data_IF_886885938373
#
_entry.id   IF_886885938373
#
_cell.length_a   1.000
_cell.length_b   1.000
_cell.length_c   1.000
_cell.angle_alpha   90.00
_cell.angle_beta   90.00
_cell.angle_gamma   90.00
#
_symmetry.space_group_name_H-M   'P 1'
#
loop_
_entity.id
_entity.type
_entity.pdbx_description
1 polymer ?
#
# COMPACT_ATOMS: atom_id res chain seq x y z
N UNK A 1 -75.24 -3.56 11.73
CA UNK A 1 -74.17 -4.80 11.63
C UNK A 1 -73.07 -3.52 11.12
N UNK A 2 -72.11 -3.73 12.05
CA UNK A 2 -70.76 -3.17 11.37
C UNK A 2 -70.05 -4.69 11.10
N UNK A 3 -69.86 -4.69 9.88
CA UNK A 3 -68.80 -5.62 9.70
C UNK A 3 -67.57 -5.61 10.08
N UNK A 4 -66.76 -6.41 11.12
CA UNK A 4 -65.01 -6.34 11.81
C UNK A 4 -64.34 -6.72 10.15
N UNK A 5 -63.74 -5.51 10.28
CA UNK A 5 -62.64 -6.04 8.81
C UNK A 5 -61.64 -7.06 9.87
N UNK A 6 -61.29 -7.77 8.81
CA UNK A 6 -60.25 -8.89 9.02
C UNK A 6 -58.73 -7.74 10.10
N UNK A 7 -58.47 -8.73 10.68
CA UNK A 7 -56.88 -8.23 11.16
C UNK A 7 -56.11 -8.03 9.82
N UNK A 8 -55.77 -6.95 9.60
CA UNK A 8 -54.50 -6.67 8.69
C UNK A 8 -53.34 -7.92 8.59
N UNK A 9 -53.06 -8.39 7.45
CA UNK A 9 -52.05 -9.52 6.92
C UNK A 9 -50.44 -8.98 7.73
N UNK A 10 -50.26 -8.45 8.95
CA UNK A 10 -49.06 -7.95 9.35
C UNK A 10 -47.82 -8.79 9.32
N UNK A 11 -48.29 -10.09 9.64
CA UNK A 11 -47.02 -10.93 9.38
C UNK A 11 -46.95 -11.07 7.90
N UNK A 12 -47.66 -10.83 7.28
CA UNK A 12 -47.06 -10.76 5.49
C UNK A 12 -46.51 -9.91 5.15
N UNK A 13 -47.11 -9.04 5.78
CA UNK A 13 -46.07 -7.24 5.74
C UNK A 13 -45.04 -7.45 6.04
N UNK A 14 -44.57 -8.06 7.35
CA UNK A 14 -43.44 -8.04 8.06
C UNK A 14 -42.62 -8.84 6.97
N UNK A 15 -43.06 -9.82 7.18
CA UNK A 15 -42.10 -11.22 6.63
C UNK A 15 -41.87 -10.74 4.57
N UNK A 16 -42.63 -10.06 4.13
CA UNK A 16 -42.39 -8.92 2.64
C UNK A 16 -41.21 -7.81 2.72
N UNK A 17 -40.95 -7.41 4.26
CA UNK A 17 -39.95 -6.28 4.44
C UNK A 17 -38.57 -7.18 5.00
N UNK A 18 -38.89 -8.20 6.14
CA UNK A 18 -37.43 -9.01 5.71
C UNK A 18 -36.97 -9.69 4.10
N UNK A 19 -37.87 -9.75 3.43
CA UNK A 19 -37.35 -10.20 1.76
C UNK A 19 -35.97 -8.93 1.50
N UNK A 20 -36.77 -7.98 1.19
CA UNK A 20 -36.43 -6.81 1.13
C UNK A 20 -35.29 -6.18 1.56
N UNK A 21 -35.06 -6.60 2.87
CA UNK A 21 -33.69 -5.99 3.91
C UNK A 21 -32.52 -7.06 3.50
N UNK A 22 -33.14 -8.69 3.17
CA UNK A 22 -32.54 -9.52 2.63
C UNK A 22 -31.45 -9.30 1.63
N UNK A 23 -32.52 -8.97 0.62
CA UNK A 23 -32.06 -8.22 -1.26
C UNK A 23 -31.16 -7.43 -1.08
N UNK A 24 -31.69 -6.15 -0.14
CA UNK A 24 -30.55 -5.07 0.10
C UNK A 24 -29.22 -6.00 0.75
N UNK A 25 -29.20 -6.12 1.65
CA UNK A 25 -28.14 -6.52 2.55
C UNK A 25 -27.15 -7.49 1.20
N UNK A 26 -27.80 -8.52 0.62
CA UNK A 26 -27.08 -9.39 -0.51
C UNK A 26 -26.64 -8.36 -1.73
N UNK A 27 -26.97 -7.30 -2.00
CA UNK A 27 -26.83 -6.46 -3.08
C UNK A 27 -25.45 -5.90 -2.52
N UNK A 28 -25.84 -4.77 -1.45
CA UNK A 28 -24.50 -4.24 -0.84
C UNK A 28 -23.22 -4.55 -0.03
N UNK A 29 -23.68 -6.17 0.17
CA UNK A 29 -22.43 -7.54 0.50
C UNK A 29 -21.74 -7.48 -1.09
N UNK A 30 -22.37 -8.06 -2.13
CA UNK A 30 -22.25 -8.03 -3.59
C UNK A 30 -20.90 -7.00 -3.63
N UNK A 31 -21.93 -5.72 -3.98
CA UNK A 31 -20.81 -4.70 -4.28
C UNK A 31 -19.43 -4.05 -3.44
N UNK A 32 -19.39 -4.59 -1.93
CA UNK A 32 -18.73 -4.48 -0.94
C UNK A 32 -17.33 -5.36 -1.26
N UNK A 33 -17.82 -6.73 -1.78
CA UNK A 33 -17.07 -7.90 -2.26
C UNK A 33 -15.89 -7.32 -3.71
N UNK A 34 -16.95 -6.80 -4.17
CA UNK A 34 -16.06 -6.26 -5.72
C UNK A 34 -15.28 -5.21 -5.28
N UNK A 35 -15.54 -4.23 -4.29
CA UNK A 35 -15.04 -3.36 -4.67
C UNK A 35 -13.89 -3.43 -3.77
N UNK A 36 -13.37 -4.74 -2.48
CA UNK A 36 -12.53 -4.65 -2.14
C UNK A 36 -11.45 -5.80 -2.98
N UNK A 37 -12.46 -6.58 -3.39
CA UNK A 37 -11.21 -7.29 -5.03
C UNK A 37 -10.76 -6.62 -6.24
N UNK A 38 -11.32 -5.68 -6.02
CA UNK A 38 -11.13 -4.46 -7.15
C UNK A 38 -9.33 -3.67 -6.70
N UNK A 39 -9.63 -3.71 -5.15
CA UNK A 39 -8.72 -2.80 -4.71
C UNK A 39 -7.52 -3.83 -3.90
N UNK A 40 -7.66 -4.88 -3.57
CA UNK A 40 -6.67 -5.83 -3.52
C UNK A 40 -6.09 -6.20 -5.09
N UNK A 41 -6.48 -6.23 -6.11
CA UNK A 41 -5.75 -6.72 -7.70
C UNK A 41 -4.98 -5.34 -8.00
N UNK A 42 -5.61 -3.74 -7.61
CA UNK A 42 -4.70 -3.17 -7.24
C UNK A 42 -3.23 -2.78 -6.77
N UNK A 43 -3.89 -3.52 -5.60
CA UNK A 43 -2.56 -3.33 -4.18
C UNK A 43 -1.57 -4.35 -4.74
N UNK A 44 -1.67 -5.43 -5.05
CA UNK A 44 -1.05 -7.20 -5.84
C UNK A 44 -0.53 -6.71 -7.44
N UNK A 45 -0.45 -5.48 -7.97
CA UNK A 45 0.08 -5.12 -9.62
C UNK A 45 0.89 -4.02 -8.35
N UNK A 46 0.35 -3.36 -7.64
CA UNK A 46 1.23 -2.39 -7.10
C UNK A 46 2.80 -2.80 -6.75
N UNK A 47 2.57 -3.87 -6.21
CA UNK A 47 3.50 -4.54 -4.84
C UNK A 47 4.54 -5.48 -6.03
N UNK A 48 4.15 -5.93 -7.26
CA UNK A 48 4.65 -6.28 -8.06
C UNK A 48 5.88 -5.25 -8.82
N UNK A 49 4.75 -4.27 -9.09
CA UNK A 49 5.95 -3.40 -10.05
C UNK A 49 6.83 -2.86 -8.69
N UNK A 50 6.89 -2.50 -7.46
CA UNK A 50 7.85 -1.80 -6.38
C UNK A 50 8.95 -3.28 -6.63
N UNK A 51 8.68 -4.40 -6.12
CA UNK A 51 10.00 -5.42 -6.39
C UNK A 51 10.47 -5.32 -7.48
N UNK A 52 9.62 -5.67 -8.98
CA UNK A 52 10.80 -5.13 -10.43
C UNK A 52 11.45 -3.63 -10.29
N UNK A 53 11.21 -2.54 -9.87
CA UNK A 53 11.96 -1.37 -9.50
C UNK A 53 12.73 -1.58 -8.39
N UNK A 54 12.57 -2.18 -7.47
CA UNK A 54 13.38 -2.35 -6.22
C UNK A 54 14.67 -3.21 -6.80
N UNK A 55 14.43 -4.09 -7.41
CA UNK A 55 14.99 -5.17 -7.80
C UNK A 55 16.23 -4.45 -8.71
N UNK A 56 15.66 -3.51 -9.99
CA UNK A 56 16.50 -2.93 -10.57
C UNK A 56 17.47 -1.39 -10.23
N UNK A 57 17.03 -0.89 -8.47
CA UNK A 57 18.05 -0.07 -8.35
C UNK A 57 19.08 -0.97 -7.31
N UNK A 58 18.60 -1.89 -6.86
CA UNK A 58 19.51 -3.00 -6.28
C UNK A 58 20.50 -3.51 -6.84
N UNK A 59 19.99 -3.77 -8.08
CA UNK A 59 21.17 -4.15 -9.20
C UNK A 59 22.23 -3.32 -9.87
N UNK A 60 21.59 -1.90 -9.80
CA UNK A 60 22.48 -1.00 -10.63
C UNK A 60 23.31 -0.34 -8.89
N UNK A 61 22.89 -0.50 -8.22
CA UNK A 61 23.90 0.60 -6.98
C UNK A 61 24.75 -0.63 -6.76
N UNK A 62 24.60 -2.11 -7.04
CA UNK A 62 25.73 -3.03 -7.01
C UNK A 62 26.53 -3.47 -7.78
N UNK A 63 26.29 -2.37 -8.98
CA UNK A 63 26.70 -2.26 -10.29
C UNK A 63 27.98 -1.10 -9.87
N UNK A 64 27.69 -0.13 -9.28
CA UNK A 64 28.30 1.10 -8.75
C UNK A 64 28.90 0.82 -7.98
N UNK A 65 29.13 -0.14 -6.76
CA UNK A 65 29.89 -0.93 -5.72
C UNK A 65 30.87 -1.59 -6.20
N UNK A 66 31.09 -2.32 -7.58
CA UNK A 66 31.96 -3.13 -8.09
C UNK A 66 32.76 -2.48 -8.72
N UNK A 67 31.86 -1.02 -9.05
CA UNK A 67 32.91 -0.07 -9.71
C UNK A 67 33.98 0.20 -9.20
N UNK A 68 33.73 0.99 -7.89
CA UNK A 68 34.50 1.34 -7.04
C UNK A 68 35.95 0.03 -6.56
N UNK A 69 35.65 -0.73 -7.27
CA UNK A 69 37.17 -1.74 -6.79
C UNK A 69 37.63 -1.72 -8.18
N UNK A 70 37.05 -1.31 -9.32
CA UNK A 70 38.47 -1.40 -10.50
C UNK A 70 38.83 -0.67 -11.05
N UNK A 71 40.00 -0.23 -11.75
CA UNK A 71 40.75 0.43 -12.26
C UNK A 71 40.10 1.99 -12.23
N UNK A 72 40.74 3.25 -12.49
CA UNK A 72 40.13 4.44 -12.64
C UNK A 72 39.28 4.15 -14.49
N UNK A 73 39.83 4.38 -14.81
CA UNK A 73 39.36 4.54 -16.93
C UNK A 73 37.78 3.58 -16.88
N UNK A 74 38.14 2.13 -16.64
CA UNK A 74 36.90 1.02 -16.34
C UNK A 74 36.14 1.81 -15.00
N UNK A 75 36.29 2.06 -14.03
CA UNK A 75 34.95 2.43 -13.15
C UNK A 75 34.71 3.63 -13.61
N UNK A 76 35.15 4.74 -14.49
CA UNK A 76 34.29 6.04 -15.25
C UNK A 76 33.59 5.41 -16.62
N UNK A 77 34.08 4.39 -17.20
CA UNK A 77 32.92 3.89 -17.87
C UNK A 77 31.59 3.11 -17.88
N UNK A 78 31.51 2.23 -16.30
CA UNK A 78 30.16 2.16 -15.61
C UNK A 78 29.77 2.97 -14.88
N UNK A 79 30.27 3.78 -14.31
CA UNK A 79 29.45 4.87 -13.84
C UNK A 79 28.76 5.93 -14.70
N UNK A 80 29.59 6.02 -15.95
CA UNK A 80 29.11 6.67 -17.13
C UNK A 80 27.63 6.04 -17.70
N UNK A 81 27.68 4.51 -18.02
CA UNK A 81 26.68 4.24 -18.38
C UNK A 81 25.34 3.35 -17.28
N UNK A 82 25.88 3.54 -16.06
CA UNK A 82 24.55 3.50 -14.61
C UNK A 82 23.78 4.93 -14.70
N UNK A 83 24.85 6.26 -15.04
CA UNK A 83 24.08 6.94 -15.11
C UNK A 83 23.18 7.69 -16.25
N UNK A 84 23.53 6.64 -17.37
CA UNK A 84 22.68 7.01 -18.30
C UNK A 84 21.54 5.63 -18.49
N UNK A 85 21.87 4.58 -17.63
CA UNK A 85 20.76 3.90 -17.62
C UNK A 85 19.69 4.58 -16.24
N UNK A 86 20.07 5.12 -15.49
CA UNK A 86 19.53 5.67 -14.86
C UNK A 86 18.25 6.80 -15.10
N UNK A 87 19.12 7.85 -15.96
CA UNK A 87 18.06 8.84 -16.69
C UNK A 87 17.02 7.90 -17.27
N UNK A 88 17.32 6.67 -18.73
CA UNK A 88 16.26 6.01 -19.28
C UNK A 88 15.34 5.51 -18.25
N UNK A 89 15.66 4.91 -16.88
CA UNK A 89 14.45 4.14 -15.81
C UNK A 89 13.95 4.90 -15.20
N UNK A 90 14.50 6.53 -14.86
CA UNK A 90 13.89 7.69 -14.15
C UNK A 90 12.43 7.74 -13.80
N UNK A 91 11.60 7.76 -15.06
CA UNK A 91 10.57 7.58 -15.13
C UNK A 91 9.77 6.63 -14.38
N UNK A 92 9.81 5.58 -14.78
CA UNK A 92 9.56 4.61 -13.83
C UNK A 92 9.78 4.16 -12.68
N UNK A 93 10.77 4.70 -12.01
CA UNK A 93 11.29 4.82 -10.88
C UNK A 93 9.94 6.00 -10.16
N UNK A 94 10.05 7.16 -10.88
CA UNK A 94 9.09 8.15 -10.06
C UNK A 94 7.69 7.67 -10.45
N UNK A 95 7.02 7.42 -11.61
CA UNK A 95 5.57 6.58 -11.24
C UNK A 95 5.08 5.47 -10.56
N UNK A 96 6.23 4.59 -9.67
CA UNK A 96 6.42 3.46 -8.36
C UNK A 96 5.90 4.70 -7.21
N UNK A 97 6.55 5.51 -6.98
CA UNK A 97 6.78 6.44 -6.23
C UNK A 97 5.50 7.79 -6.28
N UNK A 98 4.89 7.98 -6.95
CA UNK A 98 3.91 8.96 -7.07
C UNK A 98 2.57 7.56 -6.86
N UNK A 99 2.60 6.74 -7.63
CA UNK A 99 1.85 5.55 -7.20
C UNK A 99 1.49 5.14 -5.87
N UNK A 100 2.32 5.31 -5.04
CA UNK A 100 2.43 5.05 -3.70
C UNK A 100 2.23 6.54 -2.68
N UNK A 101 2.38 7.31 -2.94
CA UNK A 101 1.82 8.86 -2.93
C UNK A 101 0.39 8.75 -3.43
N UNK A 102 -0.33 8.46 -4.18
CA UNK A 102 -1.96 8.76 -4.22
C UNK A 102 -1.80 7.20 -3.52
N UNK A 103 -1.74 6.35 -3.32
CA UNK A 103 -2.33 5.07 -2.29
C UNK A 103 -2.47 5.69 -0.46
N UNK A 104 -1.26 6.60 -0.50
CA UNK A 104 -1.53 6.61 0.94
C UNK A 104 -1.77 8.38 1.24
N UNK A 105 -2.41 8.99 0.11
CA UNK A 105 -3.43 9.71 0.17
C UNK A 105 -5.01 9.39 0.18
N UNK A 106 -5.08 8.29 -0.40
CA UNK A 106 -6.61 7.19 -0.69
C UNK A 106 -6.77 6.87 0.91
N UNK A 107 -5.63 6.27 1.49
CA UNK A 107 -5.52 5.30 3.04
C UNK A 107 -5.84 6.12 3.63
N UNK A 108 -5.27 7.85 4.21
CA UNK A 108 -4.97 8.94 4.84
C UNK A 108 -6.75 9.44 5.20
N UNK A 109 -7.05 9.54 3.51
CA UNK A 109 -8.88 9.90 3.67
C UNK A 109 -9.35 9.06 3.88
N UNK A 110 -9.28 7.93 4.14
CA UNK A 110 -10.39 6.53 4.75
C UNK A 110 -9.85 6.77 6.31
N UNK A 111 -9.16 7.37 6.82
CA UNK A 111 -8.76 7.31 8.00
C UNK A 111 -7.64 5.75 8.33
N UNK A 112 -7.33 5.34 7.49
CA UNK A 112 -6.42 4.56 7.68
C UNK A 112 -5.02 4.38 7.70
N UNK A 113 -4.24 4.13 8.06
CA UNK A 113 -2.74 3.76 7.53
C UNK A 113 -2.32 2.93 6.38
N UNK A 114 -1.43 3.37 5.45
CA UNK A 114 -1.37 2.19 4.66
C UNK A 114 -0.48 1.06 5.58
N UNK A 115 -0.51 0.14 4.54
CA UNK A 115 0.14 -1.11 5.33
C UNK A 115 1.79 -1.23 5.72
N UNK A 116 2.35 -1.66 7.05
CA UNK A 116 3.43 -1.43 7.44
C UNK A 116 4.93 -1.61 5.92
N UNK A 117 4.54 -3.00 5.96
CA UNK A 117 5.19 -4.10 5.24
C UNK A 117 5.50 -2.99 3.54
N UNK A 118 4.15 -2.48 3.43
CA UNK A 118 4.27 -1.72 2.16
C UNK A 118 4.79 -0.43 2.10
N UNK A 119 4.94 0.13 3.02
CA UNK A 119 5.62 1.57 3.41
C UNK A 119 6.82 1.42 3.61
N UNK A 120 7.33 0.76 4.25
CA UNK A 120 8.95 0.06 4.81
C UNK A 120 9.49 -0.13 3.48
N UNK A 121 8.92 -1.26 2.60
CA UNK A 121 9.90 -1.44 0.96
C UNK A 121 9.47 0.22 0.21
N UNK A 122 8.47 0.87 0.06
CA UNK A 122 8.54 2.01 -0.15
C UNK A 122 10.01 3.12 0.36
N UNK A 123 10.15 3.24 1.37
CA UNK A 123 10.95 3.64 2.27
C UNK A 123 12.46 3.25 1.79
N UNK A 124 12.46 1.83 1.59
CA UNK A 124 13.98 1.43 1.00
C UNK A 124 14.51 1.39 -0.36
N UNK A 125 13.06 1.20 -1.11
CA UNK A 125 12.97 1.91 -2.66
C UNK A 125 13.99 3.67 -2.58
N UNK A 126 13.01 3.96 -1.80
CA UNK A 126 13.12 5.88 -2.10
C UNK A 126 14.71 5.81 -1.63
N UNK A 127 15.29 5.54 -0.46
CA UNK A 127 16.51 5.18 0.00
C UNK A 127 17.15 4.78 -0.74
N UNK A 128 17.41 4.20 -1.26
CA UNK A 128 18.27 3.51 -2.79
C UNK A 128 17.98 4.54 -3.75
N UNK A 129 17.19 4.75 -4.07
CA UNK A 129 17.25 5.90 -4.89
C UNK A 129 17.85 7.17 -5.22
N UNK A 130 17.40 7.28 -3.82
CA UNK A 130 18.29 8.96 -3.49
C UNK A 130 19.98 8.46 -3.74
N UNK A 131 20.33 7.88 -3.26
CA UNK A 131 21.80 6.77 -3.50
C UNK A 131 22.61 6.76 -4.98
N UNK A 132 21.37 6.75 -5.76
CA UNK A 132 21.67 6.78 -6.88
C UNK A 132 21.61 8.15 -8.03
N UNK A 133 20.81 8.83 -7.43
CA UNK A 133 20.94 10.40 -8.10
C UNK A 133 22.01 11.19 -7.82
N UNK A 134 23.33 11.31 -7.48
CA UNK A 134 24.45 11.62 -7.15
C UNK A 134 25.02 11.30 -8.60
N UNK A 135 24.96 10.20 -9.00
CA UNK A 135 25.68 9.74 -9.66
C UNK A 135 24.90 10.08 -11.60
N UNK A 136 23.85 10.49 -11.74
CA UNK A 136 23.14 11.20 -12.44
C UNK A 136 23.53 13.07 -12.65
N UNK A 137 24.57 12.76 -14.24
CA UNK A 137 25.06 14.49 -14.61
C UNK A 137 24.07 15.44 -14.67
N UNK A 138 22.67 15.20 -14.79
CA UNK A 138 21.27 15.82 -14.94
C UNK A 138 20.38 15.56 -13.78
N UNK A 139 20.38 15.64 -12.86
CA UNK A 139 19.08 14.83 -11.97
C UNK A 139 17.68 15.41 -12.64
N UNK A 140 16.57 14.86 -12.38
CA UNK A 140 15.24 15.35 -12.64
C UNK A 140 14.86 15.81 -11.65
N UNK A 141 14.23 17.19 -12.67
CA UNK A 141 13.75 17.86 -11.85
C UNK A 141 12.62 17.49 -10.11
N UNK A 142 13.38 18.24 -9.01
CA UNK A 142 12.99 17.61 -8.04
C UNK A 142 11.55 18.71 -6.74
N UNK A 143 11.00 19.78 -7.94
CA UNK A 143 10.04 20.91 -7.49
C UNK A 143 8.89 20.26 -6.75
N UNK A 144 8.23 18.60 -7.07
CA UNK A 144 7.45 18.05 -6.47
C UNK A 144 7.70 17.59 -4.98
N UNK A 145 8.65 17.27 -5.11
CA UNK A 145 9.29 15.60 -4.04
C UNK A 145 9.52 15.83 -3.03
N UNK A 146 9.93 17.75 -2.34
CA UNK A 146 10.22 18.07 -1.42
C UNK A 146 9.28 18.08 0.01
N UNK A 147 8.02 18.41 -0.25
CA UNK A 147 6.89 18.02 0.47
C UNK A 147 6.48 16.37 0.64
N UNK A 148 7.19 15.76 0.05
CA UNK A 148 7.14 14.06 0.53
C UNK A 148 7.95 13.72 1.55
N UNK A 149 9.61 14.51 1.37
CA UNK A 149 10.86 14.52 2.24
C UNK A 149 10.87 14.49 2.98
N UNK A 150 9.90 15.87 3.53
CA UNK A 150 9.89 15.94 5.44
C UNK A 150 8.64 15.38 6.16
N UNK A 151 8.18 14.29 5.35
CA UNK A 151 7.01 13.44 6.21
C UNK A 151 7.89 11.92 6.51
N UNK A 152 8.25 11.58 4.65
CA UNK A 152 9.48 10.21 4.83
C UNK A 152 10.49 10.18 5.64
N UNK A 153 11.32 11.20 5.82
CA UNK A 153 12.63 11.39 6.58
C UNK A 153 12.41 11.46 8.17
N UNK A 154 10.97 11.51 8.99
CA UNK A 154 10.49 11.77 10.42
C UNK A 154 10.44 10.85 10.86
N UNK A 155 9.66 9.41 10.06
CA UNK A 155 8.95 8.53 10.40
C UNK A 155 9.66 7.39 10.51
N UNK A 156 9.82 6.55 11.48
CA UNK A 156 11.32 5.38 12.00
C UNK A 156 10.17 4.32 11.49
N UNK A 157 10.40 3.43 11.34
CA UNK A 157 10.14 2.34 11.25
C UNK A 157 9.41 1.70 12.03
N UNK A 158 9.66 2.30 13.58
CA UNK A 158 8.77 1.96 14.53
C UNK A 158 7.19 2.77 15.20
N UNK A 159 7.52 3.77 14.15
CA UNK A 159 6.30 4.19 14.34
C UNK A 159 5.38 3.87 13.92
N UNK A 160 5.70 3.53 12.32
CA UNK A 160 5.11 3.06 11.30
C UNK A 160 3.99 1.92 11.87
N UNK A 161 4.89 1.16 12.45
CA UNK A 161 4.35 -0.51 13.52
C UNK A 161 3.28 0.20 14.62
N UNK A 162 3.35 1.07 15.23
CA UNK A 162 2.52 1.63 16.06
C UNK A 162 1.73 2.47 15.74
N UNK A 163 1.56 2.92 14.96
CA UNK A 163 0.19 3.14 14.02
C UNK A 163 -0.69 2.59 13.32
N UNK A 164 0.01 1.59 13.27
CA UNK A 164 -1.22 0.36 12.47
C UNK A 164 -1.54 -0.28 13.33
N UNK A 165 -0.39 -0.84 14.82
CA UNK A 165 -1.61 -1.45 15.81
C UNK A 165 -2.61 -0.64 16.44
N UNK A 166 -2.53 0.79 16.74
CA UNK A 166 -3.11 1.55 16.94
C UNK A 166 -4.34 1.40 16.82
N UNK A 167 -4.71 1.58 15.35
CA UNK A 167 -5.27 1.66 14.25
C UNK A 167 -6.11 0.59 13.96
N UNK A 168 -5.56 -0.62 14.22
CA UNK A 168 -6.04 -1.90 14.60
C UNK A 168 -7.14 -2.17 15.20
N UNK A 169 -6.53 -1.54 16.78
CA UNK A 169 -7.39 -1.37 18.04
C UNK A 169 -8.87 -1.03 17.81
N UNK A 170 -8.75 0.48 16.66
CA UNK A 170 -9.63 1.26 17.12
C UNK A 170 -10.86 0.78 16.49
N UNK A 171 -10.21 0.03 14.75
CA UNK A 171 -11.31 -0.58 14.03
C UNK A 171 -12.13 -1.92 14.27
N UNK A 172 -11.01 -2.71 15.31
CA UNK A 172 -11.73 -3.53 15.83
C UNK A 172 -12.83 -3.07 17.24
N UNK A 173 -12.56 -2.28 17.65
CA UNK A 173 -13.78 -1.22 18.94
C UNK A 173 -14.46 -0.33 18.22
N UNK A 174 -14.55 0.29 17.32
CA UNK A 174 -15.94 1.12 16.74
C UNK A 174 -16.80 -0.17 15.77
N UNK A 175 -16.87 -0.93 15.20
CA UNK A 175 -18.00 -1.77 14.61
C UNK A 175 -18.01 -3.65 14.77
N UNK A 176 -18.76 -3.86 15.57
CA UNK A 176 -19.09 -5.29 16.11
C UNK A 176 -19.55 -6.00 15.18
N UNK A 177 -20.08 -5.43 13.63
CA UNK A 177 -20.89 -6.11 12.98
C UNK A 177 -19.46 -6.28 11.41
N UNK A 178 -18.11 -5.82 11.81
CA UNK A 178 -17.19 -6.38 10.52
C UNK A 178 -16.30 -7.73 10.83
N UNK A 179 -16.83 -7.92 11.98
CA UNK A 179 -16.06 -9.18 13.04
C UNK A 179 -15.85 -10.07 12.50
N UNK A 180 -16.58 -10.57 11.34
CA UNK A 180 -16.38 -12.17 10.47
C UNK A 180 -15.11 -12.31 9.30
N UNK A 181 -14.93 -11.01 8.37
CA UNK A 181 -13.82 -11.07 7.29
C UNK A 181 -12.59 -10.06 7.63
N UNK A 182 -12.49 -9.65 8.62
CA UNK A 182 -11.35 -8.84 9.01
C UNK A 182 -10.00 -9.84 9.79
N UNK A 183 -10.44 -10.71 10.15
CA UNK A 183 -9.61 -11.54 10.96
C UNK A 183 -9.27 -12.80 10.10
N UNK A 184 -9.73 -12.94 8.74
CA UNK A 184 -8.94 -13.64 7.77
C UNK A 184 -7.91 -13.03 7.11
N UNK A 185 -7.57 -11.60 7.08
CA UNK A 185 -6.71 -10.91 6.60
C UNK A 185 -5.29 -10.56 7.40
N UNK A 186 -6.04 -10.51 8.93
CA UNK A 186 -4.87 -10.52 9.64
C UNK A 186 -3.79 -11.45 10.05
N UNK A 187 -4.38 -12.56 9.54
CA UNK A 187 -3.25 -14.41 9.66
C UNK A 187 -2.61 -14.02 8.73
N UNK A 188 -2.35 -13.36 7.89
CA UNK A 188 -1.70 -13.07 6.50
C UNK A 188 -0.59 -11.94 6.30
N UNK A 189 -1.08 -10.88 7.38
CA UNK A 189 0.31 -9.94 7.81
C UNK A 189 0.73 -10.03 8.73
N UNK A 190 0.51 -11.16 10.17
CA UNK A 190 1.63 -11.67 11.18
C UNK A 190 2.46 -12.07 10.93
N UNK A 191 3.42 -11.72 10.88
CA UNK A 191 4.58 -11.91 11.07
C UNK A 191 4.68 -13.10 12.36
N UNK A 192 5.53 -13.88 12.47
CA UNK A 192 5.19 -14.50 13.31
C UNK A 192 6.96 -14.59 13.97
N UNK A 193 6.43 -13.90 15.18
CA UNK A 193 7.74 -13.23 16.37
C UNK A 193 7.99 -14.77 16.36
N UNK A 194 9.21 -15.31 15.98
CA UNK A 194 10.13 -16.71 16.58
C UNK A 194 11.55 -16.02 15.89
N UNK A 195 11.91 -15.16 16.53
CA UNK A 195 13.66 -14.96 16.79
C UNK A 195 13.52 -15.87 18.34
N UNK A 196 13.40 -16.95 18.31
CA UNK A 196 14.44 -17.83 19.45
C UNK A 196 15.72 -16.90 19.50
N UNK A 197 16.03 -16.17 20.24
CA UNK A 197 17.85 -16.07 20.71
C UNK A 197 17.96 -17.60 21.50
N UNK A 198 19.15 -18.47 21.01
CA UNK A 198 19.62 -19.65 21.58
C UNK A 198 20.79 -19.56 20.34
#
# INVERSE_FOLDING_TARGET
>A
MAARRPPRDQHGEQSDNLYKEVEKTQASLGAHREFITSKLSAVSKYSARLDDVTSWVHETRTRLNIAADLPPPQAAAVRANVARAVQERSSWVRDVIENYNNLERECVAAAHPVCPRLALRHLALRAHWDDLLPAAPNPPDRSGDLSARRRSSQQSPAALIADFDTTVQQVTHHSPDILSTTNLLLSHCHVPNNCYCR
#
